data_IF_478602478206
#
_entry.id   IF_478602478206
#
_cell.length_a   1.000
_cell.length_b   1.000
_cell.length_c   1.000
_cell.angle_alpha   90.00
_cell.angle_beta   90.00
_cell.angle_gamma   90.00
#
_symmetry.space_group_name_H-M   'P 1'
#
loop_
_entity.id
_entity.type
_entity.pdbx_description
1 polymer ?
#
# COMPACT_ATOMS: atom_id res chain seq x y z
N UNK A 1 1.67 -8.93 -12.48
CA UNK A 1 0.95 -7.55 -12.72
C UNK A 1 1.38 -6.56 -11.59
N UNK A 2 1.06 -5.37 -12.21
CA UNK A 2 1.27 -4.15 -10.85
C UNK A 2 0.39 -3.78 -10.81
N UNK A 3 -0.69 -3.65 -10.18
CA UNK A 3 -1.79 -3.35 -9.43
C UNK A 3 -1.73 -2.27 -8.35
N UNK A 4 -2.00 -0.88 -9.05
CA UNK A 4 -1.92 0.16 -8.14
C UNK A 4 -3.20 0.46 -7.57
N UNK A 5 -3.57 0.38 -6.16
CA UNK A 5 -4.97 0.07 -5.41
C UNK A 5 -5.22 1.41 -4.85
N UNK A 6 -4.15 2.61 -4.70
CA UNK A 6 -4.22 3.91 -4.08
C UNK A 6 -5.32 4.60 -4.12
N UNK A 7 -7.04 4.21 -5.02
CA UNK A 7 -7.96 5.33 -4.48
C UNK A 7 -8.91 3.70 -3.79
N UNK A 8 -8.24 2.78 -3.75
CA UNK A 8 -9.56 1.37 -2.80
C UNK A 8 -10.31 1.96 -2.06
N UNK A 9 -10.41 2.67 -0.97
CA UNK A 9 -10.87 3.42 0.10
C UNK A 9 -11.62 4.79 -0.61
N UNK A 10 -11.74 5.26 -2.02
CA UNK A 10 -12.65 5.70 -2.57
C UNK A 10 -13.67 5.35 -3.54
N UNK A 11 -14.57 4.49 -3.27
CA UNK A 11 -15.74 4.03 -4.05
C UNK A 11 -16.96 4.39 -3.36
N UNK A 12 -17.42 4.63 -4.47
CA UNK A 12 -18.76 5.85 -4.12
C UNK A 12 -20.04 4.50 -4.20
N UNK A 13 -20.05 3.54 -5.04
CA UNK A 13 -20.91 2.86 -5.77
C UNK A 13 -20.49 1.36 -5.73
N UNK A 14 -20.98 0.52 -4.88
CA UNK A 14 -20.28 -0.97 -4.71
C UNK A 14 -19.14 -1.10 -4.21
N UNK A 15 -18.36 -1.92 -4.08
CA UNK A 15 -16.91 -2.51 -3.63
C UNK A 15 -16.12 -2.51 -4.28
N UNK A 16 -15.04 -2.23 -3.63
CA UNK A 16 -13.76 -2.35 -4.43
C UNK A 16 -13.02 -4.30 -4.50
N UNK A 17 -12.41 -4.32 -5.84
CA UNK A 17 -12.41 -5.14 -5.98
C UNK A 17 -10.96 -5.34 -6.77
N UNK A 18 -10.13 -6.26 -5.53
CA UNK A 18 -8.49 -6.12 -5.89
C UNK A 18 -8.51 -6.85 -6.90
N UNK A 19 -7.41 -7.14 -8.04
CA UNK A 19 -7.16 -7.94 -8.94
C UNK A 19 -6.29 -9.05 -7.94
N UNK A 20 -5.92 -9.32 -6.87
CA UNK A 20 -5.25 -10.05 -5.98
C UNK A 20 -6.37 -11.14 -5.74
N UNK A 21 -7.19 -11.03 -5.51
CA UNK A 21 -8.57 -11.93 -5.15
C UNK A 21 -9.03 -12.45 -6.18
N UNK A 22 -8.92 -12.08 -7.54
CA UNK A 22 -9.17 -13.20 -8.60
C UNK A 22 -7.97 -14.64 -8.35
N UNK A 23 -8.88 -16.12 -8.39
CA UNK A 23 -8.04 -17.23 -8.20
C UNK A 23 -7.15 -17.23 -9.29
N UNK A 24 -5.77 -17.61 -8.53
CA UNK A 24 -4.53 -17.70 -9.02
C UNK A 24 -3.80 -16.53 -9.59
N UNK A 25 -4.21 -15.50 -8.97
CA UNK A 25 -3.62 -13.81 -9.39
C UNK A 25 -3.04 -13.05 -8.02
N UNK A 26 -3.33 -13.89 -7.26
CA UNK A 26 -2.62 -13.39 -5.87
C UNK A 26 -0.51 -13.44 -6.18
N UNK A 27 0.02 -14.55 -6.57
CA UNK A 27 1.35 -14.95 -6.31
C UNK A 27 1.65 -13.96 -7.55
N UNK A 28 1.43 -13.53 -8.75
CA UNK A 28 1.54 -12.71 -9.91
C UNK A 28 1.05 -11.47 -9.90
N UNK A 29 0.88 -10.73 -8.72
CA UNK A 29 0.47 -9.31 -8.39
C UNK A 29 1.07 -8.63 -7.44
N UNK A 30 1.74 -7.41 -8.08
CA UNK A 30 2.20 -6.68 -6.90
C UNK A 30 1.38 -5.80 -6.66
N UNK A 31 0.35 -5.58 -4.93
CA UNK A 31 -0.42 -4.85 -4.95
C UNK A 31 0.43 -3.88 -4.30
N UNK A 32 0.54 -2.09 -4.92
CA UNK A 32 0.70 -0.76 -4.63
C UNK A 32 -0.27 -0.24 -4.27
N UNK A 33 -0.24 0.07 -2.78
CA UNK A 33 -1.10 1.07 -2.05
C UNK A 33 -0.46 2.47 -1.10
N UNK A 34 -1.36 3.58 -0.48
CA UNK A 34 -0.59 4.43 0.13
C UNK A 34 -1.51 5.25 1.07
N UNK A 35 -1.45 5.96 1.92
CA UNK A 35 -1.77 6.78 2.54
C UNK A 35 -2.65 7.94 2.30
N UNK A 36 -2.16 8.51 0.89
CA UNK A 36 -2.10 9.44 0.05
C UNK A 36 -3.54 9.91 0.44
N UNK A 37 -4.48 8.97 -0.49
CA UNK A 37 -5.93 8.91 -0.82
C UNK A 37 -6.57 8.76 0.68
N UNK A 38 -7.02 7.44 0.86
CA UNK A 38 -7.84 6.99 2.08
C UNK A 38 -7.75 7.94 2.82
N UNK A 39 -6.73 8.49 3.44
CA UNK A 39 -6.59 9.32 4.90
C UNK A 39 -5.87 10.77 4.69
N UNK A 40 -6.03 11.15 3.20
CA UNK A 40 -5.63 12.57 3.18
C UNK A 40 -4.38 12.88 3.34
N UNK A 41 -3.30 12.01 3.45
CA UNK A 41 -2.11 12.34 4.01
C UNK A 41 -0.84 12.46 3.02
N UNK A 42 -1.23 13.10 1.61
CA UNK A 42 -0.47 13.41 0.75
C UNK A 42 0.59 13.95 0.75
N UNK A 43 0.82 14.53 1.47
CA UNK A 43 2.18 15.46 1.86
C UNK A 43 2.88 14.45 2.73
N UNK A 44 2.60 13.62 3.28
CA UNK A 44 3.35 12.43 4.14
C UNK A 44 4.01 11.26 3.28
N UNK A 45 4.35 11.76 2.37
CA UNK A 45 5.05 10.30 0.73
C UNK A 45 4.77 8.99 1.91
N UNK A 46 4.13 8.23 2.43
CA UNK A 46 4.07 7.02 2.36
C UNK A 46 3.18 5.96 2.23
N UNK A 47 4.11 4.89 1.57
CA UNK A 47 3.05 4.06 0.93
C UNK A 47 4.12 2.66 0.89
N UNK A 48 2.89 1.89 0.22
CA UNK A 48 3.66 0.39 0.60
C UNK A 48 3.64 -0.14 -0.74
N UNK A 49 4.31 -1.87 -0.54
CA UNK A 49 3.82 -2.67 -1.58
C UNK A 49 3.80 -3.88 -1.38
N UNK A 50 3.01 -4.97 -1.48
CA UNK A 50 3.00 -6.16 -0.92
C UNK A 50 3.12 -7.12 -2.41
N UNK A 51 4.19 -8.28 -2.24
CA UNK A 51 3.86 -9.37 -2.81
C UNK A 51 5.37 -9.91 -2.38
N UNK A 52 5.01 -11.40 -2.26
CA UNK A 52 5.97 -12.55 -1.41
C UNK A 52 6.90 -12.68 -1.83
N UNK A 53 7.04 -13.17 -2.97
CA UNK A 53 7.82 -13.77 -3.80
C UNK A 53 9.31 -12.44 -4.39
N UNK A 54 8.60 -11.40 -4.29
CA UNK A 54 9.19 -9.94 -4.77
C UNK A 54 9.64 -8.99 -3.55
N UNK A 55 9.15 -9.03 -2.20
CA UNK A 55 9.97 -8.60 -1.12
C UNK A 55 11.21 -8.35 -0.70
N UNK A 56 12.04 -9.72 -0.87
CA UNK A 56 13.52 -9.81 -0.41
C UNK A 56 14.04 -8.49 -1.19
N UNK A 57 13.46 -8.44 -2.40
CA UNK A 57 14.27 -7.68 -3.76
C UNK A 57 14.00 -5.82 -3.42
N UNK A 58 12.63 -5.62 -3.42
CA UNK A 58 12.19 -4.76 -2.73
C UNK A 58 12.58 -3.93 -1.53
N UNK A 59 12.71 -4.55 -0.41
CA UNK A 59 13.88 -4.47 1.07
C UNK A 59 14.71 -3.96 0.23
N UNK A 60 15.77 -5.28 -0.39
CA UNK A 60 16.74 -4.31 -1.14
C UNK A 60 17.11 -3.18 -1.92
N UNK A 61 16.22 -2.86 -2.48
CA UNK A 61 16.32 -2.04 -3.64
C UNK A 61 16.12 -1.06 -2.36
N UNK A 62 15.18 -0.51 -1.68
CA UNK A 62 15.07 0.59 -0.61
C UNK A 62 16.15 0.87 -0.38
N UNK A 63 16.72 -0.29 0.74
CA UNK A 63 17.73 -0.03 1.59
C UNK A 63 18.98 0.46 0.93
N UNK A 64 19.04 0.23 -0.34
CA UNK A 64 20.24 0.78 -1.18
C UNK A 64 19.68 2.46 -2.25
N UNK A 65 18.51 2.66 -2.12
CA UNK A 65 18.54 3.96 -2.70
C UNK A 65 17.46 4.67 -1.46
N UNK A 66 16.64 4.74 -0.72
CA UNK A 66 16.16 5.41 0.18
C UNK A 66 16.29 4.91 1.91
N UNK A 67 17.00 3.95 2.01
CA UNK A 67 16.97 3.47 3.50
C UNK A 67 15.94 2.79 3.91
N UNK A 68 15.21 3.93 4.17
CA UNK A 68 13.68 3.60 5.08
C UNK A 68 12.99 5.16 5.14
N UNK A 69 11.60 4.45 4.99
CA UNK A 69 10.41 5.58 5.19
C UNK A 69 10.74 6.29 6.41
N UNK A 70 10.62 7.80 6.47
CA UNK A 70 10.31 8.24 7.93
C UNK A 70 9.86 7.71 9.26
N UNK A 71 10.51 7.50 9.91
CA UNK A 71 9.55 7.17 11.23
C UNK A 71 8.31 7.52 11.45
N UNK A 72 8.10 9.30 12.13
CA UNK A 72 7.01 9.57 12.24
C UNK A 72 5.99 9.28 11.53
N UNK A 73 6.38 9.26 10.11
CA UNK A 73 5.23 9.00 9.42
C UNK A 73 4.60 7.52 9.42
N UNK A 74 5.73 6.47 9.55
CA UNK A 74 5.63 5.01 9.75
C UNK A 74 4.35 4.66 10.94
N UNK A 75 4.34 5.51 12.07
CA UNK A 75 3.44 5.89 13.16
C UNK A 75 1.85 6.28 12.54
N UNK A 76 2.32 7.29 12.02
CA UNK A 76 0.54 8.36 11.46
C UNK A 76 0.44 7.31 10.97
N UNK A 77 0.60 6.35 9.97
CA UNK A 77 0.08 5.50 9.23
C UNK A 77 -0.68 4.02 10.17
N UNK A 78 0.12 3.51 11.40
CA UNK A 78 -0.15 2.66 11.67
C UNK A 78 -1.52 3.00 12.52
N UNK A 79 -1.31 4.22 13.32
CA UNK A 79 -2.85 4.79 13.60
C UNK A 79 -3.99 5.05 12.50
N UNK A 80 -3.72 5.38 11.28
CA UNK A 80 -4.70 5.80 10.57
C UNK A 80 -5.31 4.43 10.13
N UNK A 81 -4.38 3.31 10.00
CA UNK A 81 -5.02 2.00 10.07
C UNK A 81 -5.83 1.20 11.21
N UNK A 82 -5.27 1.80 12.17
CA UNK A 82 -5.76 0.92 13.16
C UNK A 82 -6.72 2.11 14.35
N UNK A 83 -7.23 2.73 13.65
CA UNK A 83 -8.19 3.87 13.89
C UNK A 83 -9.60 3.76 13.88
N UNK A 84 -10.93 4.22 14.02
CA UNK A 84 -12.38 4.41 13.48
C UNK A 84 -11.77 4.59 11.84
N UNK A 85 -12.67 3.78 11.56
CA UNK A 85 -12.75 4.16 9.92
C UNK A 85 -14.34 4.42 9.34
N UNK A 86 -14.72 5.22 10.31
CA UNK A 86 -16.28 5.71 10.41
C UNK A 86 -16.66 6.72 9.93
#
# INVERSE_FOLDING_TARGET
IYSDEVYSGLVYDGEFQSIAAVPGMQERTIIADSASKTYAMTGWRIGYAANAALAPTFTRWVTNTDSCPPHPNQYAVVEALDGPQD
#
